data_IF_897453087201
#
_entry.id   IF_897453087201
#
_cell.length_a   1.000
_cell.length_b   1.000
_cell.length_c   1.000
_cell.angle_alpha   90.00
_cell.angle_beta   90.00
_cell.angle_gamma   90.00
#
_symmetry.space_group_name_H-M   'P 1'
#
loop_
_entity.id
_entity.type
_entity.pdbx_description
1 polymer ?
#
# COMPACT_ATOMS: atom_id res chain seq x y z
N UNK A 1 -27.93 -37.33 56.76
CA UNK A 1 -27.89 -37.41 55.10
C UNK A 1 -27.50 -36.24 54.86
N UNK A 2 -26.72 -35.38 55.13
CA UNK A 2 -25.96 -34.66 53.72
C UNK A 2 -26.39 -33.77 52.75
N UNK A 3 -25.76 -32.42 53.40
CA UNK A 3 -26.38 -30.91 53.01
C UNK A 3 -25.62 -31.60 51.02
N UNK A 4 -26.65 -30.80 49.86
CA UNK A 4 -25.66 -29.68 49.36
C UNK A 4 -26.00 -28.39 48.65
N UNK A 5 -25.26 -27.88 48.46
CA UNK A 5 -25.52 -26.26 47.68
C UNK A 5 -25.33 -26.24 46.12
N UNK A 6 -25.75 -25.08 45.40
CA UNK A 6 -25.47 -25.15 44.04
C UNK A 6 -27.01 -25.46 43.37
N UNK A 7 -26.94 -24.10 42.29
CA UNK A 7 -26.25 -23.03 41.87
C UNK A 7 -27.28 -22.20 41.10
N UNK A 8 -27.62 -21.03 41.35
CA UNK A 8 -28.21 -19.94 40.76
C UNK A 8 -27.65 -19.40 39.23
N UNK A 9 -27.95 -20.43 38.08
CA UNK A 9 -27.27 -20.21 36.78
C UNK A 9 -28.00 -19.30 36.20
N UNK A 10 -27.85 -18.22 36.56
CA UNK A 10 -27.54 -16.80 35.70
C UNK A 10 -26.86 -17.25 34.03
N UNK A 11 -27.54 -17.32 33.18
CA UNK A 11 -26.57 -17.33 31.77
C UNK A 11 -26.76 -15.90 30.94
N UNK A 12 -25.73 -15.01 31.64
CA UNK A 12 -26.09 -14.12 31.04
C UNK A 12 -24.94 -13.99 29.84
N UNK A 13 -25.50 -14.31 28.40
CA UNK A 13 -24.78 -14.39 27.18
C UNK A 13 -24.11 -13.09 26.31
N UNK A 14 -23.19 -12.93 27.28
CA UNK A 14 -21.99 -11.83 26.94
C UNK A 14 -21.87 -12.11 24.76
N UNK A 15 -22.98 -11.32 24.35
CA UNK A 15 -22.55 -11.41 23.42
C UNK A 15 -21.79 -10.64 22.70
N UNK A 16 -20.34 -10.60 23.15
CA UNK A 16 -19.17 -10.35 22.48
C UNK A 16 -18.81 -10.35 21.23
N UNK A 17 -19.67 -9.36 20.53
CA UNK A 17 -19.42 -9.05 18.86
C UNK A 17 -18.01 -8.39 19.01
N UNK A 18 -17.05 -9.01 18.78
CA UNK A 18 -15.60 -8.39 18.49
C UNK A 18 -16.26 -8.63 16.62
N UNK A 19 -16.14 -7.00 16.38
CA UNK A 19 -16.16 -7.05 15.21
C UNK A 19 -14.34 -7.09 14.55
N UNK A 20 -14.59 -8.37 14.18
CA UNK A 20 -13.05 -8.45 13.63
C UNK A 20 -13.54 -7.68 12.17
N UNK A 21 -12.67 -6.42 12.19
CA UNK A 21 -12.40 -5.41 11.26
C UNK A 21 -11.84 -5.69 10.40
N UNK A 22 -12.38 -6.30 9.67
CA UNK A 22 -11.67 -6.70 8.08
C UNK A 22 -10.83 -6.16 7.43
N UNK A 23 -9.74 -5.92 7.74
CA UNK A 23 -8.33 -4.88 7.00
C UNK A 23 -8.65 -5.13 5.66
N UNK A 24 -9.66 -4.98 4.80
CA UNK A 24 -9.45 -4.82 3.39
C UNK A 24 -8.01 -3.91 3.20
N UNK A 25 -7.40 -3.74 1.87
CA UNK A 25 -6.37 -2.81 1.44
C UNK A 25 -7.25 -1.38 1.79
N UNK A 26 -5.75 -0.65 2.52
CA UNK A 26 -6.75 0.62 2.80
C UNK A 26 -6.81 1.54 0.88
N UNK A 27 -7.94 2.50 1.29
CA UNK A 27 -7.09 2.97 -0.24
C UNK A 27 -6.28 3.44 -0.52
N UNK A 28 -5.50 3.93 0.24
CA UNK A 28 -3.64 4.65 0.38
C UNK A 28 -3.21 3.35 -0.47
N UNK A 29 -3.43 1.97 0.42
CA UNK A 29 -3.02 0.41 -0.57
C UNK A 29 -3.32 0.39 -1.40
N UNK A 30 -4.38 0.61 -1.95
CA UNK A 30 -4.36 0.56 -3.35
C UNK A 30 -3.62 1.70 -4.08
N UNK A 31 -3.40 2.80 -4.27
CA UNK A 31 -3.06 3.67 -4.54
C UNK A 31 -1.55 3.01 -4.74
N UNK A 32 -1.27 3.08 -3.81
CA UNK A 32 0.43 2.28 -3.79
C UNK A 32 0.59 0.92 -4.57
N UNK A 33 -0.62 0.28 -4.84
CA UNK A 33 -0.51 -0.91 -5.32
C UNK A 33 -0.10 -0.37 -6.92
N UNK A 34 -1.73 0.40 -7.58
CA UNK A 34 -1.27 0.81 -8.89
C UNK A 34 -0.28 1.57 -8.88
N UNK A 35 0.32 2.36 -8.23
CA UNK A 35 1.59 4.07 -8.68
C UNK A 35 2.34 2.48 -9.17
N UNK A 36 2.96 1.45 -8.02
CA UNK A 36 3.86 0.14 -8.04
C UNK A 36 3.88 -0.45 -9.63
N UNK A 37 2.75 -1.22 -9.71
CA UNK A 37 2.08 -1.59 -11.16
C UNK A 37 2.81 -0.85 -12.48
N UNK A 38 2.03 0.35 -12.00
CA UNK A 38 2.50 1.51 -13.46
C UNK A 38 3.78 1.63 -13.26
N UNK A 39 4.64 1.63 -12.51
CA UNK A 39 6.37 1.76 -12.66
C UNK A 39 6.66 0.36 -12.96
N UNK A 40 6.16 -0.48 -12.57
CA UNK A 40 6.91 -1.46 -12.97
C UNK A 40 6.51 -2.06 -14.75
N UNK A 41 5.54 -1.63 -15.42
CA UNK A 41 5.41 -1.56 -16.56
C UNK A 41 6.22 -0.54 -17.55
N UNK A 42 6.82 0.61 -17.00
CA UNK A 42 7.99 1.66 -17.52
C UNK A 42 8.84 0.86 -18.14
N UNK A 43 9.41 1.01 -19.18
CA UNK A 43 10.87 0.45 -19.82
C UNK A 43 11.71 1.04 -19.51
N UNK A 44 11.51 2.99 -19.10
CA UNK A 44 12.81 3.40 -19.09
C UNK A 44 12.94 3.66 -17.52
N UNK A 45 14.30 3.70 -16.88
CA UNK A 45 14.83 3.63 -15.58
C UNK A 45 15.39 4.96 -14.72
N UNK A 46 15.50 6.03 -15.94
CA UNK A 46 15.89 7.08 -15.52
C UNK A 46 17.14 7.03 -14.29
N UNK A 47 17.87 6.49 -14.99
CA UNK A 47 19.60 5.49 -14.15
C UNK A 47 19.39 5.61 -12.65
N UNK A 48 18.30 4.95 -12.27
CA UNK A 48 18.18 4.26 -11.19
C UNK A 48 16.81 4.70 -10.98
N UNK A 49 16.14 5.68 -10.21
CA UNK A 49 15.43 6.40 -9.72
C UNK A 49 14.57 5.90 -10.16
N UNK A 50 13.67 5.13 -11.10
CA UNK A 50 12.21 4.46 -11.00
C UNK A 50 12.13 3.40 -10.11
N UNK A 51 13.47 2.71 -10.47
CA UNK A 51 13.62 1.43 -9.50
C UNK A 51 13.83 2.14 -8.00
N UNK A 52 14.19 2.83 -7.76
CA UNK A 52 14.52 3.41 -6.15
C UNK A 52 13.00 3.90 -5.82
N UNK A 53 12.33 4.12 -6.53
CA UNK A 53 10.98 4.96 -6.26
C UNK A 53 9.72 3.84 -5.88
N UNK A 54 9.95 2.36 -6.35
CA UNK A 54 8.94 1.32 -6.65
C UNK A 54 9.46 0.52 -4.95
N UNK A 55 11.08 0.41 -4.58
CA UNK A 55 11.68 0.41 -3.57
C UNK A 55 10.67 1.17 -1.89
N UNK A 56 10.41 2.11 -2.11
CA UNK A 56 10.37 3.16 -1.41
C UNK A 56 8.61 2.86 -1.27
N UNK A 57 8.17 2.77 -2.44
CA UNK A 57 6.60 2.33 -2.62
C UNK A 57 6.14 0.91 -1.82
N UNK A 58 6.96 0.29 -2.36
CA UNK A 58 6.75 -1.38 -1.05
C UNK A 58 7.44 -1.35 0.29
N UNK A 59 8.13 -0.48 0.49
CA UNK A 59 8.52 -0.29 1.87
C UNK A 59 6.97 0.26 2.34
N UNK A 60 6.63 1.54 2.25
CA UNK A 60 5.49 2.23 2.53
C UNK A 60 3.76 1.20 2.64
N UNK A 61 3.99 0.35 1.31
CA UNK A 61 2.81 -0.69 1.68
C UNK A 61 2.89 -1.84 2.64
N UNK A 62 4.58 -2.46 2.77
CA UNK A 62 4.54 -3.00 3.58
C UNK A 62 3.91 -2.62 5.20
N UNK A 63 4.39 -1.40 5.63
CA UNK A 63 3.80 -0.61 6.81
C UNK A 63 3.09 -0.51 6.62
N UNK A 64 1.65 -0.43 5.77
CA UNK A 64 0.27 -0.29 5.63
C UNK A 64 -0.50 -2.13 5.75
N UNK A 65 0.64 -3.14 5.55
CA UNK A 65 0.24 -4.16 5.85
C UNK A 65 -0.21 -5.17 4.10
N UNK A 66 0.10 -4.26 3.47
CA UNK A 66 0.29 -4.37 1.87
C UNK A 66 1.14 -5.14 1.26
N UNK A 67 0.80 -6.29 0.77
CA UNK A 67 2.18 -6.93 -0.06
C UNK A 67 2.11 -6.42 -1.48
N UNK A 68 2.57 -6.30 -2.42
CA UNK A 68 2.66 -5.42 -3.68
C UNK A 68 3.94 -6.81 -4.00
N UNK A 69 2.40 -7.35 -4.87
CA UNK A 69 3.33 -8.38 -5.77
C UNK A 69 2.96 -8.10 -7.55
N UNK A 70 4.24 -8.16 -8.39
CA UNK A 70 4.26 -7.55 -9.21
C UNK A 70 4.09 -8.59 -10.05
N UNK A 71 2.72 -8.54 -10.75
CA UNK A 71 2.21 -9.37 -11.51
C UNK A 71 3.00 -9.44 -13.06
N UNK A 72 3.38 -8.46 -13.61
CA UNK A 72 4.94 -8.03 -13.98
C UNK A 72 4.73 -8.26 -15.30
N UNK A 73 3.51 -8.78 -15.93
CA UNK A 73 3.26 -8.71 -17.70
C UNK A 73 2.73 -7.54 -18.25
N UNK A 74 3.22 -6.32 -17.79
CA UNK A 74 3.07 -5.40 -19.14
C UNK A 74 3.52 -5.45 -20.46
N UNK A 75 2.16 -6.27 -20.88
CA UNK A 75 2.62 -6.14 -22.21
C UNK A 75 2.24 -4.60 -23.46
N UNK A 76 2.46 -3.62 -22.33
CA UNK A 76 2.12 -2.37 -23.25
C UNK A 76 3.28 -2.10 -24.31
N UNK A 77 3.22 -1.37 -24.95
CA UNK A 77 4.20 -0.48 -25.79
C UNK A 77 5.24 0.41 -24.96
N UNK A 78 6.76 0.17 -25.17
CA UNK A 78 7.87 0.61 -24.39
C UNK A 78 7.65 2.41 -24.66
N UNK A 79 7.33 2.69 -25.44
CA UNK A 79 7.03 4.25 -25.43
C UNK A 79 6.25 5.23 -24.44
N UNK A 80 6.12 5.04 -23.41
CA UNK A 80 4.73 5.67 -22.85
C UNK A 80 5.82 5.85 -20.87
N UNK A 81 7.02 5.72 -21.16
CA UNK A 81 7.46 5.69 -19.55
C UNK A 81 7.09 6.78 -18.74
N UNK A 82 7.37 8.25 -19.68
CA UNK A 82 7.14 9.38 -19.24
C UNK A 82 5.61 9.76 -18.50
N UNK A 83 4.68 9.02 -19.13
CA UNK A 83 3.30 9.09 -18.50
C UNK A 83 3.03 8.13 -17.81
N UNK A 84 3.67 6.60 -17.56
CA UNK A 84 3.31 6.22 -16.40
C UNK A 84 4.06 6.52 -15.41
N UNK A 85 5.21 7.27 -14.90
CA UNK A 85 5.71 8.05 -13.82
C UNK A 85 4.87 9.26 -14.06
N UNK A 86 4.06 10.05 -14.71
CA UNK A 86 3.29 11.17 -13.83
C UNK A 86 2.35 10.50 -13.67
N UNK A 87 1.46 9.44 -14.29
CA UNK A 87 0.58 8.79 -13.40
C UNK A 87 0.87 7.99 -12.04
N UNK A 88 1.90 7.65 -11.50
CA UNK A 88 2.53 6.91 -10.73
C UNK A 88 2.16 8.25 -9.74
N UNK A 89 3.11 9.46 -10.05
CA UNK A 89 3.46 10.59 -9.32
C UNK A 89 1.49 10.79 -8.64
N UNK A 90 0.68 11.45 -9.50
CA UNK A 90 -0.86 11.30 -9.18
C UNK A 90 -1.40 10.56 -8.06
N UNK A 91 -1.22 9.18 -8.46
CA UNK A 91 -1.28 8.29 -7.41
C UNK A 91 -1.28 8.25 -6.16
N UNK A 92 0.52 8.83 -6.05
CA UNK A 92 1.42 8.51 -5.03
C UNK A 92 0.90 10.27 -4.24
N UNK A 93 1.19 11.13 -4.96
CA UNK A 93 -0.06 12.32 -4.18
C UNK A 93 -1.18 12.51 -3.67
N UNK A 94 -2.30 11.61 -4.04
CA UNK A 94 -3.29 10.98 -3.41
C UNK A 94 -2.84 9.98 -2.11
N UNK A 95 -2.24 9.53 -1.60
CA UNK A 95 -1.73 8.04 -1.10
C UNK A 95 -1.13 8.91 0.05
N UNK A 96 -0.42 10.04 -0.41
CA UNK A 96 0.20 11.19 0.59
C UNK A 96 -0.87 11.52 1.63
N UNK A 97 -2.13 12.06 1.37
CA UNK A 97 -2.89 12.84 1.66
C UNK A 97 -3.49 11.66 3.03
N UNK A 98 -3.15 10.50 3.02
CA UNK A 98 -4.05 9.09 3.52
C UNK A 98 -2.97 8.84 4.69
N UNK A 99 -1.78 8.22 4.38
CA UNK A 99 -0.79 8.19 5.29
C UNK A 99 0.15 8.78 6.11
N UNK A 100 0.39 8.45 7.16
CA UNK A 100 1.63 8.89 8.41
C UNK A 100 2.28 8.47 8.53
N UNK A 101 3.47 8.94 9.60
CA UNK A 101 4.61 8.62 9.81
C UNK A 101 5.35 8.03 9.00
N UNK A 102 6.25 6.99 8.82
CA UNK A 102 7.15 5.64 8.20
C UNK A 102 6.25 5.79 7.08
N UNK A 103 5.09 5.37 6.79
CA UNK A 103 4.33 5.15 5.24
C UNK A 103 4.78 6.24 4.31
N UNK A 104 4.08 7.55 4.84
CA UNK A 104 4.61 8.95 4.54
C UNK A 104 5.91 9.28 3.96
N UNK A 105 6.58 9.01 5.27
CA UNK A 105 8.21 9.32 4.89
C UNK A 105 8.58 8.28 3.23
N UNK A 106 8.55 7.60 3.53
CA UNK A 106 8.61 6.46 2.45
C UNK A 106 7.81 7.16 0.92
N UNK A 107 6.64 7.56 0.83
CA UNK A 107 6.17 7.91 -0.02
C UNK A 107 6.44 9.15 -0.47
N UNK A 108 6.76 10.34 0.54
CA UNK A 108 7.46 11.05 -0.05
C UNK A 108 8.70 10.92 -1.04
N UNK A 109 9.82 10.12 -0.69
CA UNK A 109 10.58 9.37 -1.37
C UNK A 109 10.47 9.18 -2.72
N UNK A 110 9.25 8.16 -2.81
CA UNK A 110 9.13 7.80 -4.04
C UNK A 110 8.59 9.09 -4.95
N UNK A 111 7.95 10.02 -4.62
CA UNK A 111 7.58 11.08 -4.75
C UNK A 111 8.57 11.73 -5.96
N UNK A 112 9.89 11.90 -4.72
CA UNK A 112 11.16 13.15 -4.83
C UNK A 112 11.84 11.98 -5.72
N UNK A 113 11.69 10.36 -6.21
CA UNK A 113 12.95 9.60 -7.04
C UNK A 113 11.88 9.91 -8.52
N UNK A 114 10.56 10.40 -8.32
CA UNK A 114 9.99 10.09 -9.84
C UNK A 114 10.30 11.63 -10.10
N UNK A 115 10.28 12.96 -9.23
CA UNK A 115 10.93 14.27 -9.75
C UNK A 115 12.01 13.94 -10.43
N UNK A 116 13.08 13.34 -9.85
CA UNK A 116 14.51 13.62 -10.20
C UNK A 116 14.44 12.85 -11.79
N UNK A 117 13.53 11.27 -11.83
CA UNK A 117 13.40 10.55 -13.23
C UNK A 117 12.97 11.25 -14.26
N UNK A 118 11.95 12.10 -14.41
CA UNK A 118 11.31 13.08 -14.82
C UNK A 118 11.81 14.56 -15.22
N UNK A 119 13.04 14.92 -14.86
CA UNK A 119 13.62 15.58 -14.89
C UNK A 119 15.16 15.01 -15.78
N UNK A 120 15.58 13.91 -16.32
CA UNK A 120 16.57 13.15 -16.84
C UNK A 120 16.71 13.25 -18.51
N UNK A 121 15.04 13.27 -18.91
CA UNK A 121 14.78 13.12 -20.09
C UNK A 121 15.61 11.92 -20.55
#
# INVERSE_FOLDING_TARGET
MKSYFQQIGAVLIFLGLTLTLSAGPSPAGDLLHHAYATLERADHDYKGHRHEAMKQIEAAAKLLGVNLHGDGKGHEKQGLSDEQLRAALGMLEQARGEVKGKALHHVDNAIKQIHIALKIK
#
